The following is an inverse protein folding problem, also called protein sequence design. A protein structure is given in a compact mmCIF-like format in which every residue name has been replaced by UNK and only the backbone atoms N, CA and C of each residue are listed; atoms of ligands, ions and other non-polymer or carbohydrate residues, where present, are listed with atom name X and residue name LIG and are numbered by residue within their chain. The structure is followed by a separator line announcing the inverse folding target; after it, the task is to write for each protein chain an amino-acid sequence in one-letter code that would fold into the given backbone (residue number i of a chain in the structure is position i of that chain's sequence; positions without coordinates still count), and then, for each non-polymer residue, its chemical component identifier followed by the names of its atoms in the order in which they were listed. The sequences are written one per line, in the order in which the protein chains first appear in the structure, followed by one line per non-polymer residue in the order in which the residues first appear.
data_IF_459049328177
#
_entry.id   IF_459049328177
#
_cell.length_a   1.000
_cell.length_b   1.000
_cell.length_c   1.000
_cell.angle_alpha   90.00
_cell.angle_beta   90.00
_cell.angle_gamma   90.00
#
_symmetry.space_group_name_H-M   'P 1'
#
loop_
_entity.id
_entity.type
_entity.pdbx_description
1 polymer ?
#
# COMPACT_ATOMS: atom_id res chain seq x y z
N UNK A 1 64.57 19.06 8.79
CA UNK A 1 64.18 17.40 8.95
C UNK A 1 62.57 17.20 8.39
N UNK A 2 61.89 17.39 7.52
CA UNK A 2 62.62 17.43 6.19
C UNK A 2 61.77 16.06 5.82
N UNK A 3 60.92 16.12 5.03
CA UNK A 3 60.05 15.14 4.33
C UNK A 3 58.75 15.53 3.70
N UNK A 4 58.73 15.11 2.40
CA UNK A 4 57.97 16.04 0.99
C UNK A 4 56.83 16.15 0.63
N UNK A 5 56.08 16.60 0.17
CA UNK A 5 54.89 16.89 -0.43
C UNK A 5 55.55 16.04 -2.30
N UNK A 6 54.67 15.12 -2.37
CA UNK A 6 53.97 15.74 -3.83
C UNK A 6 52.83 14.91 -4.42
N UNK A 7 51.24 15.12 -5.12
CA UNK A 7 50.57 14.38 -5.07
C UNK A 7 51.01 14.04 -6.83
N UNK A 8 49.89 12.82 -7.53
CA UNK A 8 50.28 12.59 -8.79
C UNK A 8 49.09 13.04 -9.72
N UNK A 9 48.91 13.75 -10.11
CA UNK A 9 47.77 14.34 -11.40
C UNK A 9 48.41 13.74 -13.05
N UNK A 10 47.70 13.22 -13.82
CA UNK A 10 47.85 13.31 -15.11
C UNK A 10 46.25 13.22 -15.54
N UNK A 11 45.72 14.61 -16.30
CA UNK A 11 44.81 14.86 -16.94
C UNK A 11 45.85 14.26 -18.56
N UNK A 12 45.40 14.25 -19.87
CA UNK A 12 45.23 15.25 -21.03
C UNK A 12 44.26 13.67 -22.16
N UNK A 13 43.30 14.62 -22.81
CA UNK A 13 42.70 14.67 -24.13
C UNK A 13 42.68 13.44 -24.70
N UNK A 14 41.61 12.92 -25.55
CA UNK A 14 41.33 13.71 -27.17
C UNK A 14 39.97 12.87 -27.18
N UNK A 15 38.74 13.98 -27.33
CA UNK A 15 38.31 14.49 -29.00
C UNK A 15 37.34 13.84 -29.57
N UNK A 16 36.65 13.87 -30.23
CA UNK A 16 35.52 14.16 -31.24
C UNK A 16 34.80 12.47 -32.33
N UNK A 17 33.81 12.67 -32.32
CA UNK A 17 33.02 11.92 -32.85
C UNK A 17 32.09 11.89 -33.23
N UNK A 18 31.12 12.87 -33.82
CA UNK A 18 29.71 13.17 -34.14
C UNK A 18 29.28 12.03 -35.05
N UNK A 19 27.90 11.55 -34.43
CA UNK A 19 27.17 10.46 -35.67
C UNK A 19 25.86 10.19 -34.90
N UNK A 20 24.85 10.85 -35.22
CA UNK A 20 23.03 10.30 -35.40
C UNK A 20 23.11 9.53 -36.55
N UNK A 21 22.00 8.24 -36.56
CA UNK A 21 20.63 8.62 -36.98
C UNK A 21 19.78 8.21 -36.20
N UNK A 22 18.84 9.15 -36.45
CA UNK A 22 17.06 9.53 -36.31
C UNK A 22 16.23 8.12 -36.96
N UNK A 23 15.90 7.21 -36.07
CA UNK A 23 14.85 6.88 -36.30
C UNK A 23 13.89 6.68 -35.58
N UNK A 24 12.97 7.54 -36.25
CA UNK A 24 11.36 7.97 -35.57
C UNK A 24 10.81 6.54 -35.69
N UNK A 25 10.70 5.71 -35.35
CA UNK A 25 9.62 5.03 -35.40
C UNK A 25 8.20 5.02 -34.66
N UNK A 26 7.60 5.83 -35.61
CA UNK A 26 5.90 6.57 -35.57
C UNK A 26 5.24 4.90 -35.48
N UNK A 27 4.85 4.53 -34.15
CA UNK A 27 3.88 3.31 -34.40
C UNK A 27 2.26 4.12 -34.15
N UNK A 28 1.60 4.22 -34.92
CA UNK A 28 0.23 4.56 -35.16
C UNK A 28 -0.60 3.61 -33.94
N UNK A 29 -1.17 3.91 -33.57
CA UNK A 29 -2.33 4.16 -32.83
C UNK A 29 -3.62 2.98 -33.34
N UNK A 30 -3.80 1.83 -32.76
CA UNK A 30 -4.83 0.81 -33.43
C UNK A 30 -6.11 1.28 -32.61
N UNK A 31 -7.09 2.08 -32.42
CA UNK A 31 -8.30 1.97 -31.47
C UNK A 31 -9.30 1.11 -32.00
N UNK A 32 -9.62 -0.23 -31.41
CA UNK A 32 -10.51 -1.12 -31.86
C UNK A 32 -11.79 -0.53 -31.06
N UNK A 33 -12.89 0.05 -32.10
CA UNK A 33 -14.02 0.38 -31.75
C UNK A 33 -14.62 -1.04 -30.71
N UNK A 34 -15.35 -0.47 -29.72
CA UNK A 34 -16.12 -1.67 -28.93
C UNK A 34 -17.61 -1.37 -30.06
N UNK A 35 -18.02 -3.04 -30.34
CA UNK A 35 -19.68 -2.52 -30.89
C UNK A 35 -20.00 -2.85 -29.71
N UNK A 36 -21.18 -2.03 -29.03
CA UNK A 36 -22.17 -2.45 -28.59
C UNK A 36 -23.42 -3.01 -29.20
N UNK A 37 -23.77 -3.88 -28.99
CA UNK A 37 -24.93 -5.07 -29.14
C UNK A 37 -26.21 -4.58 -28.05
N UNK A 38 -26.93 -4.08 -27.62
CA UNK A 38 -27.70 -4.16 -26.79
C UNK A 38 -28.83 -5.80 -26.73
N UNK A 39 -28.44 -6.23 -25.87
CA UNK A 39 -29.52 -7.76 -25.62
C UNK A 39 -30.54 -6.79 -24.87
N UNK A 40 -31.77 -6.88 -25.66
CA UNK A 40 -33.16 -6.74 -25.05
C UNK A 40 -33.74 -8.15 -24.61
N UNK A 41 -33.70 -8.13 -23.09
CA UNK A 41 -34.51 -9.13 -22.58
C UNK A 41 -35.58 -8.95 -22.51
N UNK A 42 -36.57 -9.48 -23.02
CA UNK A 42 -38.32 -9.22 -23.23
C UNK A 42 -38.13 -10.05 -22.04
N UNK A 43 -39.15 -9.51 -20.91
CA UNK A 43 -40.16 -9.99 -20.12
C UNK A 43 -41.30 -10.45 -20.49
N UNK A 44 -41.43 -11.61 -20.61
CA UNK A 44 -43.41 -12.40 -21.00
C UNK A 44 -43.89 -12.66 -20.13
N UNK A 45 -44.65 -11.62 -18.91
CA UNK A 45 -45.77 -11.46 -18.18
C UNK A 45 -47.00 -12.94 -18.36
N UNK A 46 -46.88 -13.83 -17.66
CA UNK A 46 -48.06 -14.59 -18.14
C UNK A 46 -48.55 -14.62 -16.16
N UNK A 47 -49.71 -14.32 -16.09
CA UNK A 47 -50.04 -14.77 -14.84
C UNK A 47 -51.42 -15.94 -14.94
N UNK A 48 -50.98 -17.09 -14.33
CA UNK A 48 -51.88 -18.09 -13.72
C UNK A 48 -51.43 -18.08 -11.95
N UNK A 49 -52.71 -18.18 -11.24
CA UNK A 49 -52.81 -18.17 -10.38
C UNK A 49 -52.62 -20.33 -9.85
N UNK A 50 -52.46 -20.60 -8.75
CA UNK A 50 -53.26 -21.90 -7.98
C UNK A 50 -52.10 -22.40 -6.67
N UNK A 51 -53.08 -22.44 -5.56
CA UNK A 51 -52.00 -22.81 -4.24
C UNK A 51 -52.01 -23.94 -4.61
N UNK A 52 -51.12 -25.05 -3.63
CA UNK A 52 -51.25 -25.74 -2.48
C UNK A 52 -50.01 -26.66 -1.78
N UNK A 53 -49.52 -26.23 -1.02
CA UNK A 53 -48.91 -27.16 0.39
C UNK A 53 -47.92 -27.75 -0.09
N UNK A 54 -46.74 -27.73 0.19
CA UNK A 54 -45.90 -28.59 1.26
C UNK A 54 -44.38 -28.43 1.55
N UNK A 55 -43.77 -28.53 2.54
CA UNK A 55 -42.50 -28.60 3.48
C UNK A 55 -41.46 -28.29 2.56
N UNK A 56 -40.80 -27.22 2.56
CA UNK A 56 -39.59 -26.27 2.24
C UNK A 56 -39.05 -26.67 3.11
N UNK A 57 -37.87 -27.72 3.78
CA UNK A 57 -37.01 -27.65 3.96
C UNK A 57 -35.61 -26.25 3.94
N UNK A 58 -35.96 -25.39 4.63
CA UNK A 58 -35.47 -24.38 4.40
C UNK A 58 -33.71 -24.48 4.84
N UNK A 59 -32.80 -25.46 4.14
CA UNK A 59 -31.39 -24.70 4.43
C UNK A 59 -31.26 -23.28 5.05
N UNK A 60 -30.89 -23.04 5.79
CA UNK A 60 -30.99 -21.52 6.26
C UNK A 60 -29.46 -20.95 5.42
N UNK A 61 -30.59 -20.10 4.68
CA UNK A 61 -29.52 -19.30 3.95
C UNK A 61 -28.79 -18.59 4.89
N UNK A 62 -27.44 -18.47 4.32
CA UNK A 62 -26.55 -17.92 5.13
C UNK A 62 -26.55 -16.39 5.70
N UNK A 63 -26.87 -16.07 7.23
CA UNK A 63 -27.08 -14.63 7.78
C UNK A 63 -25.97 -13.81 7.64
N UNK A 64 -25.68 -13.69 6.47
CA UNK A 64 -24.77 -12.39 6.24
C UNK A 64 -24.63 -11.12 7.18
N UNK A 65 -24.08 -10.71 8.24
CA UNK A 65 -24.07 -9.76 8.90
C UNK A 65 -22.95 -8.89 8.32
N UNK A 66 -23.18 -7.28 7.91
CA UNK A 66 -22.87 -6.15 7.41
C UNK A 66 -22.08 -5.51 8.44
N UNK A 67 -20.83 -5.34 8.59
CA UNK A 67 -20.05 -4.45 9.31
C UNK A 67 -19.84 -3.06 8.31
N UNK A 68 -20.12 -1.54 8.87
CA UNK A 68 -18.91 -0.70 8.73
C UNK A 68 -17.93 -0.64 9.65
N UNK A 69 -16.61 -0.57 8.78
CA UNK A 69 -15.37 -0.46 9.49
C UNK A 69 -14.67 0.88 9.65
N UNK A 70 -14.20 1.21 10.90
CA UNK A 70 -13.61 2.70 10.93
C UNK A 70 -11.92 2.21 11.18
N UNK A 71 -11.16 2.74 10.08
CA UNK A 71 -9.60 2.49 10.55
C UNK A 71 -9.14 3.87 10.89
N UNK A 72 -8.38 4.24 12.10
CA UNK A 72 -6.96 5.17 12.37
C UNK A 72 -5.59 4.99 12.47
N UNK A 73 -4.77 5.23 12.11
CA UNK A 73 -3.54 5.39 12.15
C UNK A 73 -3.40 6.06 13.90
N UNK A 74 -2.12 5.37 14.35
CA UNK A 74 -1.83 6.44 15.42
C UNK A 74 -0.32 6.56 15.31
N UNK A 75 0.08 7.11 16.33
CA UNK A 75 1.86 7.57 16.23
C UNK A 75 2.40 6.36 16.95
N UNK A 76 4.13 6.72 16.80
CA UNK A 76 4.66 5.62 17.44
C UNK A 76 5.38 4.23 16.11
N UNK A 77 4.64 4.33 14.70
CA UNK A 77 4.74 4.02 14.14
C UNK A 77 6.48 3.84 13.30
N UNK A 78 6.52 2.87 12.17
CA UNK A 78 8.27 2.77 12.23
C UNK A 78 7.71 2.68 10.23
N UNK A 79 8.76 2.93 9.35
CA UNK A 79 8.83 2.68 8.37
C UNK A 79 10.67 2.34 8.10
N UNK A 80 10.68 1.92 7.06
CA UNK A 80 12.00 1.59 6.85
C UNK A 80 12.18 0.95 5.46
N UNK A 81 13.66 0.88 5.06
CA UNK A 81 13.40 0.97 3.63
C UNK A 81 15.42 0.57 3.67
N UNK A 82 16.21 -0.47 2.60
CA UNK A 82 16.49 -1.15 2.03
C UNK A 82 17.66 -1.45 3.58
N UNK A 83 19.19 -0.79 3.71
CA UNK A 83 19.87 -1.07 4.67
C UNK A 83 19.75 -0.04 5.81
N UNK A 84 19.05 1.04 5.47
CA UNK A 84 18.80 2.21 6.44
C UNK A 84 18.12 1.79 7.57
N UNK A 85 18.59 2.40 8.90
CA UNK A 85 17.75 2.79 10.03
C UNK A 85 16.31 3.35 9.84
N UNK A 86 15.87 2.23 10.80
CA UNK A 86 14.13 2.47 10.81
C UNK A 86 13.77 3.76 11.11
N UNK A 87 12.89 4.40 10.33
CA UNK A 87 12.39 6.47 10.40
C UNK A 87 11.28 5.68 11.48
N UNK A 88 11.16 6.29 12.48
CA UNK A 88 9.79 7.01 13.36
C UNK A 88 9.51 7.97 12.48
N UNK A 89 8.06 7.20 12.75
CA UNK A 89 6.68 7.93 11.84
C UNK A 89 5.77 7.91 12.93
N UNK A 90 5.21 9.54 13.24
CA UNK A 90 3.60 9.60 13.22
C UNK A 90 2.69 9.48 12.50
N UNK A 91 1.96 8.63 12.28
CA UNK A 91 0.54 8.16 11.49
C UNK A 91 0.07 8.77 11.64
N UNK A 92 -0.37 9.28 12.67
CA UNK A 92 -1.62 10.65 13.30
C UNK A 92 -2.10 11.15 12.70
N UNK A 93 -3.60 11.29 12.41
CA UNK A 93 -4.58 11.64 11.65
C UNK A 93 -5.19 10.94 10.04
N UNK A 94 -4.25 9.72 9.90
CA UNK A 94 -4.31 8.83 9.01
C UNK A 94 -6.43 8.12 9.45
N UNK A 95 -7.11 7.94 8.33
CA UNK A 95 -8.40 7.71 8.88
C UNK A 95 -8.62 6.49 7.64
N UNK A 96 -9.20 5.79 7.73
CA UNK A 96 -10.25 5.19 6.66
C UNK A 96 -11.97 4.78 7.11
N UNK A 97 -12.45 4.40 6.03
CA UNK A 97 -13.87 3.76 6.13
C UNK A 97 -13.88 2.79 5.47
N UNK A 98 -14.66 1.47 5.52
CA UNK A 98 -14.98 0.63 4.84
C UNK A 98 -16.09 -0.22 5.51
N UNK A 99 -16.40 -1.53 4.72
CA UNK A 99 -17.23 -2.29 4.72
C UNK A 99 -16.87 -3.68 5.02
N UNK A 100 -17.49 -4.62 6.19
CA UNK A 100 -17.12 -5.46 6.32
C UNK A 100 -18.15 -6.85 6.36
N UNK A 101 -17.76 -7.87 5.60
CA UNK A 101 -19.07 -8.92 5.73
C UNK A 101 -18.44 -10.86 6.24
N UNK A 102 -19.90 -10.79 7.03
CA UNK A 102 -19.00 -12.12 7.62
C UNK A 102 -19.79 -13.39 7.34
N UNK A 103 -19.01 -14.27 6.69
CA UNK A 103 -20.34 -15.31 6.32
C UNK A 103 -19.80 -16.55 7.57
N UNK A 104 -21.06 -17.55 7.95
CA UNK A 104 -21.63 -17.81 9.39
C UNK A 104 -20.24 -18.64 9.66
N UNK A 105 -19.48 -19.42 8.34
CA UNK A 105 -18.87 -20.77 8.35
C UNK A 105 -17.31 -20.24 9.18
N UNK A 106 -16.95 -19.39 8.83
CA UNK A 106 -15.83 -19.01 8.92
C UNK A 106 -15.58 -17.89 10.45
N UNK A 107 -16.08 -17.41 10.76
CA UNK A 107 -15.75 -16.10 11.90
C UNK A 107 -14.62 -15.48 11.34
N UNK A 108 -14.57 -15.28 9.97
CA UNK A 108 -13.87 -14.20 9.20
C UNK A 108 -14.04 -13.27 8.95
N UNK A 109 -14.57 -12.07 9.64
CA UNK A 109 -14.67 -10.71 8.80
C UNK A 109 -13.82 -10.29 7.95
N UNK A 110 -14.56 -10.13 6.37
CA UNK A 110 -13.85 -10.17 5.41
C UNK A 110 -14.01 -8.65 5.39
N UNK A 111 -12.70 -7.20 5.13
CA UNK A 111 -13.30 -6.01 5.15
C UNK A 111 -12.37 -5.52 4.00
N UNK A 112 -13.40 -4.41 3.48
CA UNK A 112 -12.52 -3.59 2.62
C UNK A 112 -12.98 -2.31 2.61
N UNK A 113 -11.75 -1.40 2.33
CA UNK A 113 -11.95 -0.02 2.51
C UNK A 113 -11.84 0.72 1.82
N UNK A 114 -12.87 1.72 1.62
CA UNK A 114 -13.46 3.13 0.91
C UNK A 114 -11.64 3.89 0.25
N UNK A 115 -11.26 4.00 -0.96
CA UNK A 115 -10.16 4.35 -1.21
C UNK A 115 -10.31 6.16 -1.35
N UNK A 116 -11.43 6.90 -1.39
CA UNK A 116 -11.95 7.81 -1.33
C UNK A 116 -11.92 8.34 0.18
N UNK A 117 -11.97 7.86 1.15
CA UNK A 117 -12.12 8.23 2.16
C UNK A 117 -10.61 7.98 2.96
N UNK A 118 -9.99 6.72 2.63
CA UNK A 118 -8.69 6.20 3.14
C UNK A 118 -7.31 7.26 2.83
N UNK A 119 -7.08 7.47 4.02
CA UNK A 119 -5.81 9.25 3.85
C UNK A 119 -4.79 8.13 5.00
N UNK A 120 -3.20 8.52 4.71
CA UNK A 120 -2.12 8.27 5.05
C UNK A 120 -1.64 9.39 4.96
N UNK A 121 -0.75 10.26 6.33
CA UNK A 121 -0.08 11.20 6.33
C UNK A 121 0.86 10.95 5.54
N UNK A 122 1.61 11.79 4.74
CA UNK A 122 3.11 11.82 3.95
C UNK A 122 4.39 12.01 5.41
N UNK A 123 5.24 11.28 4.53
CA UNK A 123 6.78 11.03 5.50
C UNK A 123 7.13 12.79 5.06
N UNK A 124 6.75 13.65 6.04
CA UNK A 124 7.87 14.85 6.08
C UNK A 124 8.53 15.40 7.67
N UNK A 125 8.65 16.50 7.31
CA UNK A 125 9.80 16.98 8.44
C UNK A 125 8.84 17.09 10.25
N UNK A 126 7.22 17.19 9.81
CA UNK A 126 6.67 17.16 11.20
C UNK A 126 6.40 15.58 11.47
N UNK A 127 5.98 14.75 10.46
CA UNK A 127 5.12 13.04 10.73
C UNK A 127 6.43 12.40 11.11
N UNK A 128 7.83 12.35 10.51
CA UNK A 128 8.88 11.80 10.19
C UNK A 128 10.17 11.94 11.06
N UNK A 129 10.77 11.18 11.76
CA UNK A 129 12.25 11.40 12.44
C UNK A 129 12.96 10.35 11.72
N UNK A 130 14.89 10.64 11.36
CA UNK A 130 15.39 9.40 11.09
C UNK A 130 16.76 10.20 12.27
N UNK A 131 17.22 8.95 12.59
CA UNK A 131 18.30 8.99 13.32
C UNK A 131 18.16 9.85 15.27
N UNK A 132 16.66 10.47 14.95
CA UNK A 132 16.54 10.99 16.00
C UNK A 132 15.84 12.37 15.61
N UNK A 133 16.42 13.15 14.16
CA UNK A 133 16.06 14.20 13.73
C UNK A 133 15.20 14.22 12.59
N UNK A 134 14.38 15.42 12.16
CA UNK A 134 13.21 15.55 11.44
C UNK A 134 13.95 14.92 10.24
N UNK A 135 12.80 14.59 9.48
CA UNK A 135 13.59 14.68 7.92
C UNK A 135 13.72 16.18 7.39
N UNK A 136 14.86 16.03 6.32
CA UNK A 136 15.46 17.35 5.67
C UNK A 136 14.35 18.10 5.24
N UNK A 137 14.31 19.61 5.55
CA UNK A 137 13.57 20.14 5.09
C UNK A 137 13.70 20.21 3.49
N UNK A 138 11.83 20.16 3.43
CA UNK A 138 11.51 20.15 1.61
C UNK A 138 11.43 18.81 0.87
N UNK A 139 11.93 17.72 1.74
CA UNK A 139 12.01 16.58 1.34
C UNK A 139 10.57 15.93 2.18
N UNK A 140 9.88 15.30 0.77
CA UNK A 140 8.61 14.68 1.45
C UNK A 140 8.30 13.51 0.48
N UNK A 141 7.44 12.28 1.06
CA UNK A 141 7.15 11.62 0.60
C UNK A 141 5.38 11.06 0.47
N UNK A 142 4.64 11.56 -0.61
CA UNK A 142 3.63 11.46 -0.37
C UNK A 142 2.69 9.62 -0.71
N UNK A 143 1.70 9.40 0.48
CA UNK A 143 1.42 8.11 0.22
C UNK A 143 0.25 8.17 -0.55
N UNK A 144 -0.16 7.80 -1.19
CA UNK A 144 -1.80 7.66 -1.89
C UNK A 144 -1.64 5.72 -2.17
N UNK A 145 -2.65 5.54 -1.17
CA UNK A 145 -2.68 4.14 -1.37
C UNK A 145 -4.08 4.19 -2.69
N UNK A 146 -3.71 2.47 -2.66
CA UNK A 146 -4.21 1.89 -4.24
C UNK A 146 -5.16 0.75 -3.56
N UNK A 147 -5.05 0.12 -2.48
CA UNK A 147 -5.80 -0.84 -1.67
C UNK A 147 -5.00 -1.41 -0.42
N UNK A 148 -6.54 -1.53 0.43
CA UNK A 148 -6.47 -1.30 1.77
C UNK A 148 -7.65 -2.62 1.66
N UNK A 149 -7.87 -4.13 2.20
CA UNK A 149 -8.68 -5.04 2.05
C UNK A 149 -8.37 -6.00 2.87
N UNK A 150 -8.66 -7.03 3.75
CA UNK A 150 -8.50 -8.41 4.12
C UNK A 150 -9.17 -9.01 5.07
N UNK A 151 -9.02 -9.90 6.16
CA UNK A 151 -9.66 -10.42 7.42
C UNK A 151 -9.31 -9.56 8.46
N UNK A 152 -10.83 -10.19 9.55
CA UNK A 152 -10.31 -9.76 10.87
C UNK A 152 -10.87 -11.07 11.21
N UNK A 153 -10.21 -12.12 12.05
CA UNK A 153 -10.81 -12.90 12.66
C UNK A 153 -11.06 -12.87 14.22
N UNK A 154 -12.47 -12.85 14.14
CA UNK A 154 -13.18 -12.31 15.70
C UNK A 154 -12.63 -13.64 16.69
N UNK A 155 -12.64 -14.44 16.88
CA UNK A 155 -11.88 -15.17 17.84
C UNK A 155 -10.25 -14.78 18.33
N UNK A 156 -9.69 -15.48 17.05
CA UNK A 156 -7.71 -15.07 17.68
C UNK A 156 -7.58 -13.28 17.29
N UNK A 157 -8.72 -12.46 16.95
CA UNK A 157 -8.00 -11.46 16.51
C UNK A 157 -7.30 -10.88 15.81
N UNK A 158 -6.57 -11.92 14.90
CA UNK A 158 -5.68 -11.94 14.14
C UNK A 158 -6.15 -10.60 12.73
N UNK A 159 -5.37 -9.88 12.69
CA UNK A 159 -5.73 -8.81 10.91
C UNK A 159 -4.77 -9.43 10.41
N UNK A 160 -4.77 -9.55 8.79
CA UNK A 160 -4.40 -9.79 7.89
C UNK A 160 -5.09 -8.80 6.68
N UNK A 161 -4.27 -7.62 6.37
CA UNK A 161 -4.92 -6.75 5.44
C UNK A 161 -3.80 -6.58 4.52
N UNK A 162 -4.30 -6.93 2.95
CA UNK A 162 -3.50 -6.46 1.75
C UNK A 162 -3.42 -5.36 1.69
N UNK A 163 -2.62 -4.66 1.34
CA UNK A 163 -1.78 -3.26 1.20
C UNK A 163 -1.24 -2.91 0.09
N UNK A 164 -1.68 -2.05 -0.73
CA UNK A 164 -1.33 -1.61 -1.93
C UNK A 164 -1.22 -0.13 -1.89
N UNK A 165 0.16 0.50 -2.02
CA UNK A 165 0.42 2.09 -2.37
C UNK A 165 1.28 2.56 -3.20
N UNK A 166 1.06 3.78 -3.66
CA UNK A 166 2.55 4.24 -4.40
C UNK A 166 2.82 5.57 -3.48
N UNK A 167 4.26 5.15 -3.59
CA UNK A 167 4.96 6.27 -2.70
C UNK A 167 6.11 7.51 -3.36
N UNK A 168 5.09 8.29 -3.23
CA UNK A 168 6.06 9.74 -4.39
C UNK A 168 6.80 10.13 -3.36
N UNK A 169 8.22 10.18 -3.67
CA UNK A 169 9.23 10.61 -3.15
C UNK A 169 9.43 12.33 -4.10
N UNK A 170 9.83 13.05 -3.42
CA UNK A 170 10.09 14.71 -3.86
C UNK A 170 10.75 15.38 -2.83
N UNK A 171 11.93 15.97 -3.27
CA UNK A 171 12.44 17.58 -2.54
C UNK A 171 12.42 18.68 -3.50
N UNK A 172 11.26 19.43 -2.52
CA UNK A 172 10.89 20.87 -2.74
C UNK A 172 10.12 20.93 -4.38
N UNK A 173 10.86 21.62 -5.15
CA UNK A 173 10.24 21.64 -6.72
C UNK A 173 11.25 21.47 -7.73
N UNK A 174 12.72 20.94 -7.04
CA UNK A 174 13.99 20.71 -7.53
C UNK A 174 13.84 19.32 -8.06
N UNK A 175 13.32 18.14 -7.61
CA UNK A 175 13.22 16.98 -7.82
C UNK A 175 11.80 16.20 -7.33
N UNK A 176 11.64 15.44 -8.44
CA UNK A 176 10.87 14.31 -8.03
C UNK A 176 10.95 13.13 -9.01
N UNK A 177 10.78 11.94 -8.14
CA UNK A 177 11.21 10.94 -8.32
C UNK A 177 9.72 9.75 -9.32
N UNK A 178 9.46 8.89 -10.07
CA UNK A 178 8.22 8.02 -10.19
C UNK A 178 8.03 7.36 -8.68
N UNK A 179 6.83 6.80 -8.55
CA UNK A 179 6.32 6.00 -7.00
C UNK A 179 7.21 5.01 -7.12
N UNK A 180 7.87 4.33 -5.81
CA UNK A 180 7.92 3.22 -5.41
C UNK A 180 6.41 2.62 -5.07
N UNK A 181 5.99 1.47 -6.13
CA UNK A 181 5.20 0.75 -5.91
C UNK A 181 5.23 -0.25 -4.09
N UNK A 182 4.64 -0.27 -3.09
CA UNK A 182 4.82 -0.99 -1.87
C UNK A 182 3.55 -1.99 -2.36
N UNK A 183 3.51 -3.08 -2.09
CA UNK A 183 2.61 -4.31 -2.02
C UNK A 183 2.87 -5.01 -0.97
N UNK A 184 2.60 -5.61 0.05
CA UNK A 184 2.28 -6.27 1.29
C UNK A 184 1.25 -6.45 2.14
N UNK A 185 1.21 -7.76 3.01
CA UNK A 185 -0.02 -8.07 4.12
C UNK A 185 0.63 -6.99 4.99
N UNK A 186 0.01 -6.28 5.81
CA UNK A 186 -0.04 -5.86 7.31
C UNK A 186 -0.88 -6.58 7.84
N UNK A 187 -0.35 -7.02 8.93
CA UNK A 187 -0.51 -8.52 9.04
C UNK A 187 0.15 -8.08 11.29
N UNK A 188 -0.98 -8.34 12.03
CA UNK A 188 -1.28 -8.55 13.82
C UNK A 188 0.29 -9.43 14.04
N UNK A 189 0.77 -10.31 12.95
CA UNK A 189 1.45 -11.34 13.56
C UNK A 189 2.52 -11.06 13.43
N UNK A 190 3.60 -12.11 13.05
CA UNK A 190 5.25 -11.64 12.17
C UNK A 190 5.19 -11.61 10.73
N UNK A 191 5.63 -10.35 10.75
CA UNK A 191 6.38 -10.32 8.54
C UNK A 191 7.52 -10.23 8.59
N UNK A 192 8.47 -11.48 8.01
CA UNK A 192 9.46 -11.64 8.07
C UNK A 192 9.75 -11.70 6.43
N UNK A 193 10.97 -11.05 5.93
CA UNK A 193 11.50 -10.94 4.80
C UNK A 193 13.25 -11.43 4.66
N UNK A 194 13.59 -11.31 3.91
CA UNK A 194 15.06 -11.46 4.20
C UNK A 194 16.01 -10.87 4.91
N UNK A 195 15.93 -9.09 4.38
CA UNK A 195 16.79 -8.42 5.26
C UNK A 195 15.79 -7.96 6.58
N UNK A 196 14.59 -7.62 6.81
CA UNK A 196 13.40 -6.84 7.50
C UNK A 196 12.59 -7.80 8.25
N UNK A 197 12.31 -7.60 9.81
CA UNK A 197 11.04 -8.21 10.10
C UNK A 197 10.36 -7.46 10.80
N UNK A 198 9.23 -7.58 10.98
CA UNK A 198 8.42 -6.97 12.42
C UNK A 198 7.57 -8.02 12.93
N UNK A 199 7.12 -7.57 13.82
CA UNK A 199 6.21 -8.45 15.17
C UNK A 199 5.43 -7.48 15.55
N UNK A 200 3.72 -7.64 14.97
CA UNK A 200 2.49 -7.22 14.86
C UNK A 200 2.10 -7.38 16.34
N UNK A 201 0.97 -6.46 16.81
CA UNK A 201 0.00 -7.11 18.15
C UNK A 201 -1.23 -7.41 17.52
N UNK A 202 -2.03 -8.18 17.94
CA UNK A 202 -3.31 -8.24 17.94
C UNK A 202 -4.46 -7.53 17.86
N UNK A 203 -5.56 -7.10 17.70
CA UNK A 203 -6.72 -6.35 17.77
C UNK A 203 -7.26 -6.25 19.49
N UNK A 204 -6.67 -5.47 20.31
CA UNK A 204 -7.59 -5.76 21.42
C UNK A 204 -8.96 -5.28 21.28
N UNK A 205 -9.73 -5.01 22.86
CA UNK A 205 -10.69 -5.13 22.92
C UNK A 205 -11.10 -3.62 23.02
N UNK A 206 -10.27 -2.27 22.75
CA UNK A 206 -10.29 -1.09 22.49
C UNK A 206 -9.92 -0.70 20.92
N UNK A 207 -10.10 -1.89 19.93
CA UNK A 207 -9.86 -1.62 18.98
C UNK A 207 -8.33 -1.51 18.57
N UNK A 208 -7.43 -1.27 19.17
CA UNK A 208 -5.76 -1.01 18.84
C UNK A 208 -5.35 -2.27 18.11
N UNK A 209 -4.49 -2.24 17.40
CA UNK A 209 -3.42 -3.06 17.34
C UNK A 209 -2.38 -2.38 16.25
N UNK A 210 -1.31 -3.27 16.66
CA UNK A 210 -0.12 -3.27 15.56
C UNK A 210 -0.20 -3.75 14.56
N UNK A 211 0.04 -3.41 13.08
CA UNK A 211 -0.03 -4.00 12.07
C UNK A 211 1.84 -4.24 11.11
N UNK A 212 2.50 -5.12 11.04
CA UNK A 212 3.27 -5.36 10.29
C UNK A 212 3.53 -5.75 9.12
N UNK A 213 4.25 -5.48 7.95
CA UNK A 213 4.22 -6.30 6.44
C UNK A 213 6.02 -5.40 5.76
N UNK A 214 6.52 -6.77 5.53
CA UNK A 214 7.53 -6.74 4.72
C UNK A 214 7.34 -6.26 3.07
N UNK A 215 8.02 -5.92 2.47
CA UNK A 215 7.76 -6.16 1.58
C UNK A 215 8.80 -5.88 -0.09
N UNK A 216 8.99 -6.45 -0.62
CA UNK A 216 9.40 -5.82 -1.72
C UNK A 216 9.60 -4.28 -2.97
N UNK A 217 10.88 -4.07 -2.72
CA UNK A 217 10.76 -2.96 -3.80
C UNK A 217 11.45 -2.94 -5.05
N UNK A 218 10.58 -3.19 -6.22
CA UNK A 218 11.12 -2.69 -7.70
C UNK A 218 12.30 -1.61 -7.78
N UNK A 219 12.80 -1.86 -8.55
CA UNK A 219 13.74 -0.50 -8.92
C UNK A 219 12.63 0.24 -10.46
N UNK A 220 12.85 1.93 -9.97
CA UNK A 220 12.28 2.23 -11.01
C UNK A 220 12.83 2.82 -11.78
N UNK A 221 12.13 4.05 -12.88
CA UNK A 221 12.68 4.44 -14.44
C UNK A 221 13.67 6.26 -13.31
N UNK A 222 14.53 5.34 -12.28
CA UNK A 222 15.22 6.67 -11.88
C UNK A 222 16.54 5.97 -11.19
N UNK A 223 17.48 6.41 -11.93
CA UNK A 223 19.10 6.00 -11.71
C UNK A 223 19.65 6.29 -10.20
N UNK A 224 18.77 7.94 -10.08
CA UNK A 224 19.46 8.27 -8.72
C UNK A 224 18.95 7.24 -7.27
N UNK A 225 17.32 7.11 -7.63
CA UNK A 225 16.65 6.60 -6.26
C UNK A 225 17.06 5.09 -6.28
N UNK A 226 17.18 4.77 -7.54
CA UNK A 226 18.07 3.26 -7.45
C UNK A 226 19.09 3.30 -6.33
N UNK A 227 19.63 4.00 -6.86
CA UNK A 227 20.82 3.84 -6.33
C UNK A 227 21.10 4.84 -4.87
N UNK A 228 20.34 5.58 -4.99
CA UNK A 228 19.97 5.83 -2.92
C UNK A 228 20.11 4.84 -2.27
N UNK A 229 18.28 4.28 -3.37
CA UNK A 229 17.69 2.86 -1.81
C UNK A 229 18.66 1.73 -2.36
N UNK A 230 19.03 1.64 -3.21
CA UNK A 230 19.95 0.11 -3.08
C UNK A 230 18.69 -0.89 -3.90
N UNK A 231 18.11 0.03 -4.81
CA UNK A 231 16.94 -1.06 -5.78
C UNK A 231 17.44 -2.02 -7.11
N UNK A 232 16.64 -3.44 -6.60
CA UNK A 232 15.46 -3.76 -6.00
C UNK A 232 16.23 -4.35 -4.25
N UNK A 233 15.56 -3.71 -3.73
CA UNK A 233 15.14 -4.08 -1.97
C UNK A 233 14.44 -4.24 -1.01
N UNK A 234 13.88 -4.14 0.52
CA UNK A 234 13.14 -4.94 0.95
C UNK A 234 12.68 -3.08 1.61
N UNK A 235 11.03 -3.42 2.16
CA UNK A 235 10.91 -1.97 3.31
C UNK A 235 10.17 -2.90 4.36
N UNK A 236 9.95 -2.28 5.04
CA UNK A 236 9.29 -2.44 6.33
C UNK A 236 8.01 -1.44 6.77
N UNK A 237 6.70 -1.97 7.20
CA UNK A 237 5.74 -0.42 8.01
C UNK A 237 5.53 -1.57 9.04
N UNK A 238 5.89 -0.33 10.18
CA UNK A 238 5.12 -1.16 11.55
C UNK A 238 4.13 0.29 11.96
N UNK A 239 2.40 -0.14 11.93
CA UNK A 239 1.50 0.84 11.40
C UNK A 239 1.05 0.12 12.71
N UNK A 240 1.10 1.51 14.18
CA UNK A 240 0.03 1.31 15.58
C UNK A 240 -1.22 1.61 14.46
N UNK A 241 -2.03 1.36 14.80
CA UNK A 241 -3.74 1.57 14.21
C UNK A 241 -4.80 1.76 15.44
N UNK A 242 -6.41 2.25 14.49
CA UNK A 242 -7.50 1.61 15.68
C UNK A 242 -8.43 0.78 14.58
N UNK A 243 -8.66 -0.31 14.64
CA UNK A 243 -10.01 -0.59 13.49
C UNK A 243 -10.99 -0.68 14.64
N UNK A 244 -12.45 -0.20 14.34
CA UNK A 244 -13.30 -0.40 14.63
C UNK A 244 -14.93 -0.93 13.78
N UNK A 245 -15.36 -1.99 14.05
CA UNK A 245 -16.33 -2.92 13.95
C UNK A 245 -17.76 -2.03 14.19
N UNK A 246 -18.54 -2.04 13.65
CA UNK A 246 -20.04 -1.60 13.84
C UNK A 246 -21.25 -2.20 12.87
N UNK A 247 -21.86 -2.84 13.52
CA UNK A 247 -23.40 -3.07 12.52
C UNK A 247 -23.77 -2.24 11.60
N UNK A 248 -23.80 -2.77 10.68
CA UNK A 248 -24.12 -1.84 10.01
C UNK A 248 -25.88 -1.82 9.54
#
# INVERSE_FOLDING_TARGET
MGCNINPSSSSIFSNLGSKTPTKIFSFSTFKPKPTYHPIYFSSTFSPEQQQSINTSNQTPQPKNTLYSVKFKTLGDCKLGIARYPDFVYDAEGGLGTGTGTITDTTKEISVSFDLKTLYIPPLNSATTRFLGLPLPPLLKIDIEPQLLQGTINEETRKVDLEFKAMFWFSVGTIYKAPPLVVETILTSEDSIGTMRRGRGEKLNKEGKCKLVGVAKVDPIDDVFMNTFLGLPTECLAVLNATIYLSTS
#
